data_IF_357082350796
#
_entry.id   IF_357082350796
#
_cell.length_a   1.000
_cell.length_b   1.000
_cell.length_c   1.000
_cell.angle_alpha   90.00
_cell.angle_beta   90.00
_cell.angle_gamma   90.00
#
_symmetry.space_group_name_H-M   'P 1'
#
loop_
_entity.id
_entity.type
_entity.pdbx_description
1 polymer ?
#
# COMPACT_ATOMS: atom_id res chain seq x y z
N UNK A 1 -27.65 -11.90 13.81
CA UNK A 1 -26.76 -11.19 12.64
C UNK A 1 -26.61 -12.76 11.41
N UNK A 2 -27.15 -11.43 10.54
CA UNK A 2 -27.44 -12.30 9.31
C UNK A 2 -26.28 -11.93 7.73
N UNK A 3 -25.64 -12.65 7.06
CA UNK A 3 -24.86 -11.91 6.70
C UNK A 3 -25.46 -12.01 4.84
N UNK A 4 -25.72 -10.98 4.15
CA UNK A 4 -26.37 -11.06 2.68
C UNK A 4 -25.79 -10.51 1.42
N UNK A 5 -25.63 -10.56 0.51
CA UNK A 5 -25.52 -9.47 -0.54
C UNK A 5 -26.41 -8.27 -0.66
N UNK A 6 -25.50 -7.25 -0.39
CA UNK A 6 -26.37 -6.02 -0.59
C UNK A 6 -26.78 -5.78 -1.91
N UNK A 7 -28.07 -4.65 -1.61
CA UNK A 7 -28.60 -4.71 -3.33
C UNK A 7 -29.20 -2.84 -3.08
N UNK A 8 -29.67 -2.53 -3.92
CA UNK A 8 -30.52 -1.20 -4.12
C UNK A 8 -30.52 -0.38 -3.09
N UNK A 9 -31.61 -1.23 -2.42
CA UNK A 9 -32.15 -0.41 -1.13
C UNK A 9 -31.53 -0.19 0.34
N UNK A 10 -30.06 -0.97 0.05
CA UNK A 10 -29.72 -0.56 1.06
C UNK A 10 -28.02 0.86 0.81
N UNK A 11 -28.54 1.15 -0.65
CA UNK A 11 -27.29 2.03 -0.59
C UNK A 11 -27.38 3.28 0.28
N UNK A 12 -28.51 3.90 0.62
CA UNK A 12 -28.41 5.31 1.92
C UNK A 12 -28.05 4.70 2.88
N UNK A 13 -28.29 3.42 3.73
CA UNK A 13 -27.71 2.95 4.79
C UNK A 13 -26.13 2.65 4.90
N UNK A 14 -25.40 2.26 3.86
CA UNK A 14 -24.39 2.32 3.69
C UNK A 14 -23.94 3.56 3.40
N UNK A 15 -24.12 4.57 2.26
CA UNK A 15 -23.45 6.08 3.06
C UNK A 15 -23.65 6.75 4.56
N UNK A 16 -24.64 6.62 4.82
CA UNK A 16 -24.64 6.86 6.30
C UNK A 16 -23.61 5.84 7.02
N UNK A 17 -23.55 5.15 6.95
CA UNK A 17 -22.94 4.31 8.23
C UNK A 17 -21.06 4.27 7.91
N UNK A 18 -20.91 4.74 6.42
CA UNK A 18 -19.57 5.15 6.02
C UNK A 18 -19.17 6.42 6.73
N UNK A 19 -19.63 7.46 6.61
CA UNK A 19 -19.67 8.77 6.76
C UNK A 19 -19.62 8.65 8.72
N UNK A 20 -20.50 7.70 8.94
CA UNK A 20 -20.05 8.14 10.54
C UNK A 20 -19.03 7.33 11.33
N UNK A 21 -18.35 6.38 10.51
CA UNK A 21 -17.46 5.76 10.59
C UNK A 21 -16.30 5.92 10.77
N UNK A 22 -16.13 6.37 9.19
CA UNK A 22 -14.84 7.56 9.00
C UNK A 22 -14.25 8.66 9.84
N UNK A 23 -15.74 9.29 10.37
CA UNK A 23 -15.78 10.38 11.18
C UNK A 23 -15.34 9.99 12.80
N UNK A 24 -15.57 8.53 12.56
CA UNK A 24 -15.02 8.34 14.25
C UNK A 24 -13.88 7.22 14.48
N UNK A 25 -13.43 6.89 13.16
CA UNK A 25 -12.15 6.04 13.27
C UNK A 25 -10.85 6.87 12.38
N UNK A 26 -11.17 7.62 11.47
CA UNK A 26 -10.02 8.01 10.35
C UNK A 26 -9.71 9.69 10.86
N UNK A 27 -8.20 9.64 10.63
CA UNK A 27 -7.38 11.09 11.07
C UNK A 27 -8.28 11.91 9.90
N UNK A 28 -9.02 11.98 9.35
CA UNK A 28 -8.66 12.67 7.84
C UNK A 28 -9.57 14.25 8.18
N UNK A 29 -8.76 15.18 7.38
CA UNK A 29 -9.76 16.17 7.25
C UNK A 29 -11.13 16.15 6.84
N UNK A 30 -12.16 17.21 6.37
CA UNK A 30 -13.50 17.17 6.49
C UNK A 30 -13.07 17.27 4.99
N UNK A 31 -12.13 17.80 3.93
CA UNK A 31 -12.12 17.83 2.14
C UNK A 31 -11.97 16.14 1.99
N UNK A 32 -11.04 15.63 2.86
CA UNK A 32 -10.26 13.81 2.47
C UNK A 32 -11.38 13.28 2.61
N UNK A 33 -12.29 13.11 3.65
CA UNK A 33 -13.35 12.47 3.63
C UNK A 33 -14.72 12.69 2.55
N UNK A 34 -14.71 13.58 2.37
CA UNK A 34 -16.15 14.23 1.35
C UNK A 34 -15.08 13.93 0.24
N UNK A 35 -13.81 14.20 -0.17
CA UNK A 35 -13.79 13.03 -1.48
C UNK A 35 -13.87 11.29 -1.86
N UNK A 36 -13.48 10.78 -0.42
CA UNK A 36 -13.69 9.55 -0.22
C UNK A 36 -15.10 9.19 -0.40
N UNK A 37 -16.20 9.46 0.05
CA UNK A 37 -17.14 9.61 0.39
C UNK A 37 -18.07 9.84 -1.11
N UNK A 38 -17.32 10.81 -1.87
CA UNK A 38 -17.92 10.93 -3.22
C UNK A 38 -17.49 10.30 -4.08
N UNK A 39 -16.27 9.67 -4.23
CA UNK A 39 -15.87 8.68 -5.40
C UNK A 39 -16.11 7.57 -4.82
N UNK A 40 -16.41 7.03 -3.89
CA UNK A 40 -16.56 5.72 -3.35
C UNK A 40 -17.74 5.26 -2.81
N UNK A 41 -18.47 6.36 -2.35
CA UNK A 41 -20.05 5.95 -1.51
C UNK A 41 -20.94 6.87 -1.77
N UNK A 42 -21.21 7.50 -3.07
CA UNK A 42 -22.18 7.92 -2.87
C UNK A 42 -22.99 6.61 -3.80
N UNK A 43 -24.80 7.04 -4.11
CA UNK A 43 -25.67 6.59 -4.80
C UNK A 43 -25.06 5.88 -6.16
N UNK A 44 -24.92 6.35 -6.90
CA UNK A 44 -23.83 6.00 -8.17
C UNK A 44 -22.80 4.60 -8.33
N UNK A 45 -21.38 5.33 -7.43
CA UNK A 45 -20.48 4.43 -7.10
C UNK A 45 -21.12 2.82 -6.35
N UNK A 46 -21.95 2.80 -5.31
CA UNK A 46 -22.47 2.15 -4.52
C UNK A 46 -23.48 0.86 -5.39
N UNK A 47 -24.50 1.93 -5.97
CA UNK A 47 -25.19 1.43 -7.33
C UNK A 47 -24.16 0.37 -8.17
N UNK A 48 -23.09 0.93 -8.80
CA UNK A 48 -22.38 0.28 -9.99
C UNK A 48 -21.57 -1.24 -9.24
N UNK A 49 -21.17 -1.06 -7.95
CA UNK A 49 -20.19 -1.83 -7.19
C UNK A 49 -21.74 -3.02 -6.66
N UNK A 50 -22.89 -3.03 -6.68
CA UNK A 50 -24.14 -4.44 -6.23
C UNK A 50 -24.08 -4.55 -7.91
N UNK A 51 -24.10 -3.72 -8.80
CA UNK A 51 -24.75 -4.10 -10.22
C UNK A 51 -23.64 -5.03 -11.18
N UNK A 52 -22.48 -4.73 -10.43
CA UNK A 52 -20.77 -5.41 -11.04
C UNK A 52 -20.19 -6.24 -10.54
N UNK A 53 -20.22 -7.87 -11.17
CA UNK A 53 -19.70 -8.73 -11.27
C UNK A 53 -18.14 -8.77 -10.43
N UNK A 54 -17.61 -7.71 -11.14
CA UNK A 54 -16.02 -7.69 -10.80
C UNK A 54 -16.12 -7.05 -8.82
N UNK A 55 -17.07 -6.20 -8.23
CA UNK A 55 -17.19 -6.36 -7.33
C UNK A 55 -17.93 -7.17 -6.39
N UNK A 56 -17.70 -7.56 -4.75
CA UNK A 56 -17.95 -8.34 -3.78
C UNK A 56 -18.88 -6.99 -2.62
N UNK A 57 -20.14 -6.79 -2.53
CA UNK A 57 -20.39 -6.07 -1.58
C UNK A 57 -21.49 -7.03 -0.71
N UNK A 58 -21.18 -7.64 0.98
CA UNK A 58 -21.60 -7.55 1.79
C UNK A 58 -22.07 -6.88 2.32
N UNK A 59 -23.16 -7.06 3.27
CA UNK A 59 -23.98 -6.55 4.26
C UNK A 59 -24.05 -7.55 5.76
N UNK A 60 -24.02 -6.82 6.86
CA UNK A 60 -24.30 -7.24 8.25
C UNK A 60 -25.36 -6.84 8.57
N UNK A 61 -26.34 -7.68 8.65
CA UNK A 61 -27.51 -7.04 9.36
C UNK A 61 -27.92 -7.85 11.09
N UNK A 62 -28.62 -6.77 12.14
CA UNK A 62 -28.96 -7.23 13.00
C UNK A 62 -29.57 -7.17 13.38
N UNK A 63 -30.01 -9.15 13.92
CA UNK A 63 -31.43 -9.11 13.65
C UNK A 63 -31.96 -9.21 15.37
N UNK A 64 -30.87 -8.66 16.10
CA UNK A 64 -31.86 -8.78 17.48
C UNK A 64 -32.39 -7.27 17.62
N UNK A 65 -33.23 -6.82 16.94
CA UNK A 65 -34.19 -6.01 16.60
C UNK A 65 -35.37 -6.45 17.28
N UNK A 66 -36.42 -5.54 17.86
CA UNK A 66 -37.48 -6.19 18.26
C UNK A 66 -38.16 -7.41 17.43
N UNK A 67 -39.21 -7.49 17.09
CA UNK A 67 -39.50 -8.55 16.24
C UNK A 67 -41.13 -7.62 15.30
N UNK A 68 -40.72 -6.95 15.35
CA UNK A 68 -41.43 -5.54 14.63
C UNK A 68 -40.74 -4.48 13.33
N UNK A 69 -39.06 -4.39 14.36
CA UNK A 69 -38.48 -3.55 13.87
C UNK A 69 -37.44 -4.01 12.52
N UNK A 70 -37.70 -3.38 11.46
CA UNK A 70 -36.76 -3.96 10.18
C UNK A 70 -35.62 -3.96 9.98
N UNK A 71 -34.36 -5.53 9.93
CA UNK A 71 -33.15 -5.39 10.47
C UNK A 71 -31.99 -4.16 9.85
N UNK A 72 -31.43 -3.30 11.21
CA UNK A 72 -30.64 -2.46 10.82
C UNK A 72 -29.58 -3.51 9.93
N UNK A 73 -29.08 -2.58 9.18
CA UNK A 73 -27.13 -3.07 8.62
C UNK A 73 -26.31 -1.91 9.60
N UNK A 74 -25.66 -3.00 10.38
CA UNK A 74 -24.63 -2.46 10.78
C UNK A 74 -23.34 -2.78 10.84
N UNK A 75 -22.80 -3.44 9.51
CA UNK A 75 -21.78 -3.74 8.92
C UNK A 75 -21.87 -3.92 7.69
N UNK A 76 -20.53 -3.84 6.83
CA UNK A 76 -21.07 -4.05 5.39
C UNK A 76 -18.98 -3.95 4.98
N UNK A 77 -18.63 -4.79 4.00
CA UNK A 77 -17.41 -5.25 3.19
C UNK A 77 -17.80 -4.64 2.02
N UNK A 78 -16.53 -4.36 1.50
CA UNK A 78 -16.65 -3.94 -0.01
C UNK A 78 -15.45 -4.57 -0.47
N UNK A 79 -15.00 -5.68 -1.64
CA UNK A 79 -14.28 -6.02 -2.21
C UNK A 79 -14.26 -6.01 -3.64
N UNK A 80 -12.80 -6.34 -3.86
CA UNK A 80 -12.84 -6.31 -5.57
C UNK A 80 -11.95 -7.07 -6.78
N UNK A 81 -12.41 -8.19 -7.01
CA UNK A 81 -11.94 -8.88 -7.92
C UNK A 81 -10.81 -8.16 -9.28
N UNK A 82 -9.69 -8.46 -8.92
CA UNK A 82 -9.01 -7.93 -10.42
C UNK A 82 -8.02 -9.02 -10.97
N UNK A 83 -7.46 -8.74 -12.51
CA UNK A 83 -6.59 -9.27 -13.07
C UNK A 83 -5.99 -10.22 -12.29
N UNK A 84 -4.88 -9.72 -11.36
CA UNK A 84 -3.34 -10.38 -10.57
C UNK A 84 -4.01 -10.81 -9.02
N UNK A 85 -5.42 -11.01 -8.69
CA UNK A 85 -6.11 -10.98 -7.62
C UNK A 85 -7.16 -10.28 -7.01
N UNK A 86 -7.58 -10.74 -6.19
CA UNK A 86 -8.66 -10.27 -5.31
C UNK A 86 -8.43 -9.55 -4.10
N UNK A 87 -9.01 -8.45 -3.75
CA UNK A 87 -8.75 -7.46 -2.48
C UNK A 87 -9.92 -6.91 -1.87
N UNK A 88 -10.00 -7.27 -0.86
CA UNK A 88 -11.08 -6.43 0.13
C UNK A 88 -11.08 -5.20 0.81
N UNK A 89 -10.96 -4.18 0.37
CA UNK A 89 -10.78 -2.70 0.52
C UNK A 89 -11.15 -2.05 1.58
N UNK A 90 -12.40 -1.71 2.12
CA UNK A 90 -13.38 -1.14 2.75
C UNK A 90 -13.92 -2.41 3.82
N UNK A 91 -13.87 -2.23 4.81
CA UNK A 91 -14.77 -2.78 6.12
C UNK A 91 -15.39 -2.03 6.84
N UNK A 92 -16.22 -1.66 6.72
CA UNK A 92 -17.38 -0.98 8.06
C UNK A 92 -17.81 -1.94 9.28
N UNK A 93 -17.71 -0.94 10.49
CA UNK A 93 -18.66 -1.62 11.13
C UNK A 93 -19.19 -0.49 12.13
N UNK A 94 -20.40 -0.37 12.27
CA UNK A 94 -20.93 0.71 13.00
C UNK A 94 -19.82 0.85 14.53
N UNK A 95 -19.68 2.01 14.98
CA UNK A 95 -19.29 2.11 16.02
C UNK A 95 -19.78 1.74 17.69
N UNK A 96 -21.26 1.68 17.57
CA UNK A 96 -21.95 0.79 18.84
C UNK A 96 -22.31 -0.53 18.40
N UNK A 97 -21.55 -1.30 17.48
CA UNK A 97 -21.62 -2.58 17.44
C UNK A 97 -20.24 -3.53 16.94
N UNK A 98 -19.34 -2.70 17.45
CA UNK A 98 -17.92 -2.85 17.89
C UNK A 98 -17.67 -3.89 18.61
N UNK A 99 -17.02 -4.86 18.63
CA UNK A 99 -16.69 -5.53 20.02
C UNK A 99 -17.96 -6.94 20.14
N UNK A 100 -18.32 -7.09 18.70
CA UNK A 100 -19.65 -8.54 18.77
C UNK A 100 -19.52 -8.87 17.89
N UNK A 101 -18.16 -8.93 17.40
CA UNK A 101 -17.85 -9.75 16.11
C UNK A 101 -18.08 -9.92 14.91
N UNK A 102 -18.75 -8.58 14.52
CA UNK A 102 -19.40 -8.47 13.13
C UNK A 102 -18.34 -7.83 11.83
N UNK A 103 -17.05 -7.24 12.46
CA UNK A 103 -15.86 -6.81 11.37
C UNK A 103 -15.39 -8.41 11.06
N UNK A 104 -14.84 -9.63 12.24
CA UNK A 104 -14.05 -11.28 11.79
C UNK A 104 -15.04 -11.84 10.85
N UNK A 105 -16.40 -11.69 11.11
CA UNK A 105 -17.52 -12.14 9.82
C UNK A 105 -17.63 -11.80 8.49
N UNK A 106 -17.42 -10.31 8.82
CA UNK A 106 -17.53 -9.72 6.81
C UNK A 106 -16.19 -9.95 6.59
N UNK A 107 -14.99 -10.20 7.34
CA UNK A 107 -13.71 -10.21 6.34
C UNK A 107 -14.51 -11.77 6.11
N UNK A 108 -14.19 -12.77 7.25
CA UNK A 108 -14.47 -14.06 6.91
C UNK A 108 -15.07 -14.16 5.25
N UNK A 109 -16.28 -14.07 5.78
CA UNK A 109 -17.11 -13.91 4.41
C UNK A 109 -16.88 -13.52 3.34
N UNK A 110 -16.74 -12.12 3.51
CA UNK A 110 -15.64 -10.91 1.96
C UNK A 110 -14.81 -11.79 1.14
N UNK A 111 -13.70 -12.18 2.30
CA UNK A 111 -12.46 -13.15 1.60
C UNK A 111 -13.08 -14.54 0.67
N UNK A 112 -14.03 -15.35 1.82
CA UNK A 112 -14.70 -16.59 1.16
C UNK A 112 -15.41 -15.92 -0.07
N UNK A 113 -15.91 -15.04 -0.14
CA UNK A 113 -16.44 -15.10 -1.54
C UNK A 113 -15.46 -13.84 -2.43
N UNK A 114 -14.54 -13.08 -2.36
CA UNK A 114 -13.66 -12.94 -3.18
C UNK A 114 -12.59 -14.26 -3.08
N UNK A 115 -12.45 -15.14 -3.19
CA UNK A 115 -11.93 -16.45 -3.47
C UNK A 115 -12.15 -17.38 -4.26
N UNK A 116 -13.77 -17.73 -4.56
CA UNK A 116 -14.63 -18.24 -5.36
C UNK A 116 -14.02 -18.53 -6.38
N UNK A 117 -13.29 -16.75 -7.67
CA UNK A 117 -12.99 -16.78 -8.36
C UNK A 117 -12.07 -17.54 -9.05
N UNK A 118 -10.81 -18.05 -7.92
CA UNK A 118 -10.05 -18.93 -8.05
C UNK A 118 -8.90 -18.51 -8.29
N UNK A 119 -8.47 -17.25 -8.57
CA UNK A 119 -7.61 -16.41 -8.92
C UNK A 119 -6.99 -15.42 -8.16
N UNK A 120 -5.74 -16.24 -7.31
CA UNK A 120 -4.78 -15.72 -6.77
C UNK A 120 -5.07 -15.94 -5.17
N UNK A 121 -4.30 -15.16 -4.07
CA UNK A 121 -4.71 -14.63 -2.79
C UNK A 121 -5.09 -13.77 -2.92
N UNK A 122 -6.57 -13.31 -1.63
CA UNK A 122 -6.89 -12.58 -0.87
C UNK A 122 -5.93 -11.39 0.09
N UNK A 123 -6.00 -9.98 -0.70
CA UNK A 123 -5.22 -9.13 -0.11
C UNK A 123 -6.34 -8.48 0.65
N UNK A 124 -5.96 -7.84 1.57
CA UNK A 124 -7.18 -6.71 2.12
C UNK A 124 -5.74 -5.24 1.96
N UNK A 125 -7.04 -4.40 1.94
CA UNK A 125 -6.14 -3.02 2.43
C UNK A 125 -6.61 -1.65 3.13
N UNK A 126 -5.71 -0.71 3.73
CA UNK A 126 -6.06 0.01 5.02
C UNK A 126 -5.33 1.28 4.15
N UNK A 127 -6.64 2.37 4.44
CA UNK A 127 -5.81 3.76 4.44
C UNK A 127 -4.86 3.83 5.66
N UNK A 128 -3.78 4.69 5.52
CA UNK A 128 -2.99 4.87 7.08
C UNK A 128 -3.42 6.04 7.85
N UNK A 129 -4.34 6.78 7.67
CA UNK A 129 -5.22 7.70 7.98
C UNK A 129 -5.87 7.00 9.05
N UNK A 130 -6.49 5.08 8.56
CA UNK A 130 -7.42 4.62 9.34
C UNK A 130 -6.41 4.17 10.78
N UNK A 131 -6.66 4.78 11.76
CA UNK A 131 -5.92 4.56 13.69
C UNK A 131 -6.29 2.88 13.88
N UNK A 132 -7.27 2.46 13.41
CA UNK A 132 -7.88 1.22 13.92
C UNK A 132 -7.62 -0.17 13.06
N UNK A 133 -7.65 -0.16 11.56
CA UNK A 133 -7.82 -1.05 10.57
C UNK A 133 -6.85 -2.00 10.40
N UNK A 134 -5.07 -1.32 10.57
CA UNK A 134 -4.18 -2.16 10.45
C UNK A 134 -3.88 -3.28 11.42
N UNK A 135 -4.38 -2.52 13.08
CA UNK A 135 -4.31 -3.80 13.95
C UNK A 135 -5.45 -4.69 13.80
N UNK A 136 -6.40 -4.39 13.11
CA UNK A 136 -7.62 -5.46 12.92
C UNK A 136 -7.43 -6.16 12.16
N UNK A 137 -6.42 -6.20 11.30
CA UNK A 137 -6.26 -7.27 9.95
C UNK A 137 -5.09 -8.25 10.64
N UNK A 138 -3.75 -7.87 11.66
CA UNK A 138 -2.81 -8.25 12.28
C UNK A 138 -3.62 -9.01 13.16
N UNK A 139 -4.92 -8.96 13.48
CA UNK A 139 -5.56 -9.66 14.62
C UNK A 139 -6.50 -10.97 13.90
N UNK A 140 -6.91 -10.62 12.58
CA UNK A 140 -7.43 -11.72 11.67
C UNK A 140 -6.16 -12.32 11.07
N UNK A 141 -4.55 -12.16 11.93
CA UNK A 141 -3.48 -13.38 10.92
C UNK A 141 -3.17 -12.59 10.00
N UNK A 142 -3.59 -11.51 8.98
CA UNK A 142 -2.76 -10.99 8.32
C UNK A 142 -1.46 -10.39 8.78
N UNK A 143 -0.65 -10.38 7.67
CA UNK A 143 0.78 -8.97 8.07
C UNK A 143 0.97 -8.19 7.01
N UNK A 144 1.33 -7.04 7.18
CA UNK A 144 1.92 -6.17 6.26
C UNK A 144 2.53 -6.81 5.19
N UNK A 145 1.86 -6.61 3.93
CA UNK A 145 2.62 -6.56 2.57
C UNK A 145 3.29 -5.96 1.68
N UNK A 146 2.60 -4.55 1.91
CA UNK A 146 3.16 -3.70 0.67
C UNK A 146 2.62 -2.40 1.37
N UNK A 147 2.91 -0.73 0.61
CA UNK A 147 2.46 0.17 0.92
C UNK A 147 2.41 1.13 -0.40
N UNK A 148 1.44 1.69 -0.53
CA UNK A 148 1.01 2.41 -1.75
C UNK A 148 0.37 3.87 -1.70
N UNK A 149 0.71 4.53 -2.84
CA UNK A 149 0.22 5.67 -2.98
C UNK A 149 -0.95 5.57 -3.55
N UNK A 150 -2.33 6.20 -3.34
CA UNK A 150 -3.64 6.40 -4.28
C UNK A 150 -4.15 7.48 -4.05
N UNK A 151 -4.43 7.79 -5.51
CA UNK A 151 -5.54 8.68 -5.41
C UNK A 151 -7.27 8.40 -5.33
N UNK A 152 -7.89 9.44 -5.00
CA UNK A 152 -9.13 9.43 -4.46
C UNK A 152 -9.77 11.17 -4.89
N UNK A 153 -10.36 11.08 -5.78
CA UNK A 153 -10.61 12.37 -6.05
C UNK A 153 -9.33 13.26 -6.37
N UNK A 154 -9.65 14.81 -6.14
CA UNK A 154 -8.30 15.70 -6.32
C UNK A 154 -7.19 15.34 -5.11
N UNK A 155 -7.68 13.95 -3.99
CA UNK A 155 -7.05 14.04 -2.76
C UNK A 155 -5.89 12.71 -3.10
N UNK A 156 -4.82 12.72 -2.43
CA UNK A 156 -3.54 11.81 -2.40
C UNK A 156 -3.53 10.89 -1.32
N UNK A 157 -3.30 9.74 -0.63
CA UNK A 157 -3.74 9.36 0.44
C UNK A 157 -2.62 7.93 0.23
N UNK A 158 -1.89 7.30 1.32
CA UNK A 158 -1.51 5.83 2.06
C UNK A 158 -2.23 5.25 2.47
N UNK A 159 -2.02 3.92 1.58
CA UNK A 159 -2.39 2.53 1.86
C UNK A 159 -1.80 1.27 2.53
N UNK A 160 -1.92 0.87 3.35
CA UNK A 160 -1.40 -0.05 3.42
C UNK A 160 -1.93 -1.85 3.52
N UNK A 161 -1.10 -2.50 2.46
CA UNK A 161 -1.72 -3.90 1.85
C UNK A 161 -1.17 -4.80 3.15
N UNK A 162 -2.24 -5.73 3.15
CA UNK A 162 -2.20 -6.99 4.13
C UNK A 162 -2.61 -8.12 3.41
N UNK A 163 -1.51 -9.20 4.01
CA UNK A 163 -1.35 -10.81 2.80
C UNK A 163 -1.73 -11.80 3.81
N UNK A 164 -1.97 -12.66 3.55
CA UNK A 164 -1.33 -14.13 4.62
C UNK A 164 -0.04 -14.25 4.48
N UNK A 165 0.54 -14.52 5.51
CA UNK A 165 1.89 -14.75 5.95
C UNK A 165 2.77 -15.65 4.38
N UNK A 166 1.64 -16.59 4.59
CA UNK A 166 2.46 -17.70 3.32
C UNK A 166 2.35 -17.12 1.67
N UNK A 167 1.23 -15.44 1.24
CA UNK A 167 1.53 -15.18 -0.16
C UNK A 167 2.86 -14.45 -0.04
N UNK A 168 3.32 -13.72 1.37
CA UNK A 168 4.40 -12.88 1.26
C UNK A 168 5.59 -13.25 1.23
N UNK A 169 5.49 -15.31 1.75
CA UNK A 169 6.53 -15.82 1.54
C UNK A 169 6.59 -16.35 -0.57
N UNK A 170 6.02 -16.11 -0.92
CA UNK A 170 6.24 -16.35 -2.39
C UNK A 170 6.28 -15.41 -3.45
N UNK A 171 6.59 -13.76 -2.75
CA UNK A 171 6.75 -12.86 -3.70
C UNK A 171 7.85 -11.69 -3.36
N UNK A 172 8.06 -11.61 -2.16
CA UNK A 172 8.86 -10.65 -1.05
C UNK A 172 10.04 -10.91 -1.04
N UNK A 173 10.44 -11.69 -1.92
CA UNK A 173 12.37 -12.21 -1.91
C UNK A 173 12.55 -11.83 -3.37
N UNK A 174 12.01 -10.74 -4.46
CA UNK A 174 12.65 -10.21 -5.75
C UNK A 174 12.37 -9.82 -6.32
N UNK A 175 11.83 -8.40 -5.98
CA UNK A 175 12.08 -7.19 -7.36
C UNK A 175 11.71 -6.05 -6.77
N UNK A 176 11.45 -5.89 -5.65
CA UNK A 176 11.09 -4.59 -4.58
C UNK A 176 12.73 -4.69 -3.79
N UNK A 177 13.43 -3.74 -4.47
CA UNK A 177 15.17 -3.37 -3.82
C UNK A 177 14.59 -2.89 -2.77
N UNK A 178 15.46 -3.39 -1.62
CA UNK A 178 15.66 -3.43 0.33
C UNK A 178 15.75 -1.94 -0.19
N UNK A 179 14.85 -0.99 0.73
CA UNK A 179 15.45 0.41 0.66
C UNK A 179 17.02 0.79 1.36
N UNK A 180 17.39 -0.26 2.84
CA UNK A 180 18.29 -0.07 3.25
C UNK A 180 19.19 -0.92 2.54
N UNK A 181 19.59 -1.83 1.56
CA UNK A 181 20.23 -2.71 0.87
C UNK A 181 21.96 -2.09 1.45
N UNK A 182 22.86 -2.86 1.73
CA UNK A 182 24.20 -2.76 1.84
C UNK A 182 24.86 -3.45 0.66
N UNK A 183 24.71 -4.95 0.39
CA UNK A 183 24.46 -5.69 -0.59
C UNK A 183 24.10 -5.81 -2.08
N UNK A 184 24.49 -4.76 -2.93
CA UNK A 184 23.49 -4.83 -4.54
C UNK A 184 23.71 -5.64 -5.38
N UNK A 185 23.17 -6.21 -5.95
CA UNK A 185 23.36 -7.09 -6.50
C UNK A 185 23.64 -6.36 -8.49
N UNK A 186 23.40 -6.94 -9.44
CA UNK A 186 23.21 -6.35 -10.93
C UNK A 186 21.96 -6.50 -10.84
N UNK A 187 21.49 -6.97 -10.56
CA UNK A 187 19.92 -7.45 -10.47
C UNK A 187 18.92 -5.64 -10.17
N UNK A 188 20.21 -5.15 -8.98
CA UNK A 188 19.02 -4.51 -8.39
C UNK A 188 19.39 -3.25 -8.62
N UNK A 189 20.39 -2.93 -10.06
CA UNK A 189 21.30 -1.53 -10.37
C UNK A 189 20.96 -1.66 -12.07
N UNK A 190 19.64 -1.18 -12.28
CA UNK A 190 19.18 -0.99 -13.67
C UNK A 190 19.91 -0.14 -14.53
N UNK A 191 19.85 -0.46 -15.89
CA UNK A 191 20.89 0.28 -16.94
C UNK A 191 21.89 0.44 -16.58
N UNK A 192 23.02 -0.50 -15.82
CA UNK A 192 24.44 -1.04 -15.90
C UNK A 192 25.31 -1.74 -15.91
N UNK A 193 26.34 -1.18 -16.78
CA UNK A 193 27.27 -2.71 -17.08
C UNK A 193 28.34 -2.90 -16.06
N UNK A 194 28.41 -4.12 -16.46
CA UNK A 194 29.23 -4.52 -15.53
C UNK A 194 30.95 -4.63 -15.96
N UNK A 195 32.03 -4.14 -15.99
CA UNK A 195 33.26 -3.63 -16.73
C UNK A 195 34.83 -3.88 -15.43
N UNK A 196 36.24 -4.49 -16.30
CA UNK A 196 36.76 -4.81 -15.49
C UNK A 196 37.39 -3.45 -14.46
N UNK A 197 37.23 -2.84 -13.73
CA UNK A 197 37.18 -1.78 -12.51
C UNK A 197 35.89 -1.78 -11.63
N UNK A 198 34.66 -2.41 -12.13
CA UNK A 198 33.39 -2.01 -11.43
C UNK A 198 32.56 -1.69 -12.40
N UNK A 199 30.95 -1.80 -11.25
CA UNK A 199 29.51 -1.25 -12.14
C UNK A 199 29.81 0.13 -12.86
N UNK A 200 29.64 0.17 -13.97
CA UNK A 200 29.55 1.10 -14.33
C UNK A 200 27.87 2.00 -14.89
N UNK A 201 27.68 3.28 -15.11
CA UNK A 201 26.23 3.53 -15.21
C UNK A 201 27.04 4.84 -16.60
N UNK A 202 25.36 5.17 -17.02
CA UNK A 202 26.13 6.30 -17.83
C UNK A 202 25.09 7.00 -17.92
N UNK A 203 25.14 8.68 -17.82
CA UNK A 203 24.82 9.44 -17.40
C UNK A 203 23.32 9.87 -18.95
N UNK A 204 22.00 10.18 -18.83
CA UNK A 204 21.61 10.40 -19.62
C UNK A 204 21.05 11.79 -20.25
N UNK A 205 21.84 13.08 -19.76
CA UNK A 205 21.82 13.88 -19.64
C UNK A 205 22.12 15.06 -21.38
N UNK A 206 22.74 13.46 -22.09
CA UNK A 206 23.30 13.45 -23.62
C UNK A 206 24.65 13.64 -23.26
N UNK A 207 25.47 13.88 -22.30
CA UNK A 207 26.93 13.98 -21.99
C UNK A 207 27.64 12.60 -22.18
N UNK A 208 27.14 11.58 -22.41
CA UNK A 208 27.76 10.55 -22.11
C UNK A 208 28.66 9.78 -21.16
N UNK A 209 28.54 10.71 -20.37
CA UNK A 209 29.57 10.28 -19.29
C UNK A 209 29.20 9.04 -18.79
N UNK A 210 30.68 8.24 -18.73
CA UNK A 210 30.64 7.15 -17.17
C UNK A 210 30.90 7.31 -16.35
N UNK A 211 30.56 6.71 -15.52
CA UNK A 211 30.64 7.05 -13.84
C UNK A 211 30.74 5.45 -13.49
N UNK A 212 31.32 4.86 -12.53
CA UNK A 212 31.81 3.99 -11.43
C UNK A 212 30.47 4.27 -10.15
N UNK A 213 30.11 3.03 -9.69
CA UNK A 213 29.14 2.71 -8.54
C UNK A 213 30.05 2.19 -7.75
N UNK A 214 30.04 2.49 -6.44
CA UNK A 214 30.35 1.62 -5.46
C UNK A 214 29.25 1.03 -4.72
N UNK A 215 29.20 -0.05 -4.90
CA UNK A 215 28.08 -1.08 -4.30
C UNK A 215 27.56 -0.92 -2.43
N UNK A 216 28.99 -0.79 -1.96
CA UNK A 216 29.65 -0.58 -0.54
C UNK A 216 29.02 0.43 -0.03
N UNK A 217 28.78 1.73 -0.63
CA UNK A 217 28.92 3.10 -0.08
C UNK A 217 27.33 3.75 -0.60
N UNK A 218 26.07 3.29 -0.14
CA UNK A 218 24.77 3.30 -0.07
C UNK A 218 23.91 4.62 0.63
N UNK A 219 23.14 5.32 0.06
CA UNK A 219 22.81 6.51 1.46
C UNK A 219 20.92 5.49 0.93
N UNK A 220 20.12 5.68 2.53
CA UNK A 220 18.80 4.81 2.49
C UNK A 220 17.97 5.86 1.30
N UNK A 221 16.69 5.25 0.86
CA UNK A 221 15.54 5.88 -0.13
C UNK A 221 14.48 5.61 0.40
N UNK A 222 13.57 5.52 0.05
CA UNK A 222 11.80 5.38 0.45
C UNK A 222 11.38 4.40 -0.45
N UNK A 223 12.25 4.02 -1.94
CA UNK A 223 11.74 3.35 -2.98
C UNK A 223 13.48 2.56 -3.36
N UNK A 224 14.02 2.90 -3.02
CA UNK A 224 15.21 1.85 -3.02
C UNK A 224 16.81 2.67 -3.08
N UNK A 225 17.54 2.18 -2.25
CA UNK A 225 18.52 3.16 -2.06
C UNK A 225 19.49 3.96 -2.91
N UNK A 226 20.26 4.96 -2.54
CA UNK A 226 20.66 5.10 -3.68
C UNK A 226 22.61 5.23 -3.53
N UNK A 227 23.42 4.83 -4.69
CA UNK A 227 24.26 4.20 -4.89
C UNK A 227 25.94 5.45 -5.29
N UNK A 228 26.22 5.15 -4.39
CA UNK A 228 27.71 6.81 -5.00
C UNK A 228 27.85 6.30 -5.81
N UNK A 229 28.40 7.36 -7.16
CA UNK A 229 28.93 7.33 -7.74
C UNK A 229 29.97 8.07 -8.26
N UNK A 230 31.10 7.82 -8.77
CA UNK A 230 32.07 8.48 -9.04
C UNK A 230 32.45 8.29 -10.71
N UNK A 231 33.59 9.43 -11.12
CA UNK A 231 34.05 9.75 -12.12
C UNK A 231 35.30 8.45 -12.55
N UNK A 232 36.11 7.98 -11.56
CA UNK A 232 36.74 6.83 -11.50
C UNK A 232 36.51 5.70 -10.73
N UNK A 233 36.79 4.35 -11.53
CA UNK A 233 37.16 3.57 -10.93
C UNK A 233 38.25 2.72 -9.92
N UNK A 234 38.69 4.19 -9.14
CA UNK A 234 39.31 3.89 -7.97
C UNK A 234 38.45 4.43 -6.71
N UNK A 235 37.31 5.18 -7.06
CA UNK A 235 36.08 5.68 -5.83
C UNK A 235 37.08 6.86 -5.38
N UNK A 236 37.88 8.02 -5.81
CA UNK A 236 38.66 9.10 -6.06
C UNK A 236 37.79 10.42 -5.92
N UNK A 237 37.49 10.54 -6.80
CA UNK A 237 36.85 11.50 -7.44
C UNK A 237 34.75 11.31 -7.33
N UNK A 238 34.33 11.74 -6.39
CA UNK A 238 33.07 11.58 -6.33
C UNK A 238 32.09 12.24 -7.12
N UNK A 239 31.39 11.63 -8.42
CA UNK A 239 30.24 12.30 -9.19
C UNK A 239 29.16 12.60 -8.68
N UNK A 240 28.85 12.07 -8.36
CA UNK A 240 26.76 12.05 -7.22
C UNK A 240 26.19 10.96 -6.76
N UNK A 241 25.12 11.04 -7.12
CA UNK A 241 24.08 9.53 -6.05
C UNK A 241 23.80 9.06 -7.65
N UNK A 242 23.75 8.04 -7.37
CA UNK A 242 22.81 6.77 -8.60
C UNK A 242 21.17 6.48 -7.58
N UNK A 243 20.21 6.36 -8.56
CA UNK A 243 18.94 5.56 -7.93
C UNK A 243 18.98 4.22 -8.41
N UNK A 244 19.01 3.34 -7.67
CA UNK A 244 18.72 2.24 -7.57
C UNK A 244 16.85 1.88 -8.41
N UNK A 245 16.33 2.60 -7.67
CA UNK A 245 15.25 2.11 -8.09
C UNK A 245 14.76 2.56 -9.62
N UNK A 246 15.50 3.41 -10.19
CA UNK A 246 15.18 3.90 -12.38
C UNK A 246 16.32 3.76 -12.60
N UNK A 247 17.30 3.94 -12.51
CA UNK A 247 18.94 4.32 -13.29
C UNK A 247 19.14 5.43 -12.83
N UNK A 248 18.40 6.50 -12.90
CA UNK A 248 19.36 7.69 -13.06
C UNK A 248 20.13 8.38 -12.02
N UNK A 249 20.86 9.00 -12.57
CA UNK A 249 21.80 9.87 -12.41
C UNK A 249 21.34 11.11 -11.80
N UNK A 250 20.11 11.56 -12.01
CA UNK A 250 19.56 13.03 -12.27
C UNK A 250 19.40 12.79 -10.37
N UNK A 251 19.92 13.46 -9.53
CA UNK A 251 19.70 13.68 -8.09
C UNK A 251 20.00 15.05 -7.54
N UNK A 252 19.11 15.28 -6.98
CA UNK A 252 18.71 16.93 -6.23
C UNK A 252 19.22 16.80 -5.16
N UNK A 253 20.21 17.33 -4.29
CA UNK A 253 20.70 17.67 -2.61
C UNK A 253 19.29 18.69 -2.33
N UNK A 254 18.70 18.46 -1.68
CA UNK A 254 18.19 19.93 -0.46
C UNK A 254 18.99 20.56 0.74
N UNK A 255 18.55 21.80 1.16
CA UNK A 255 19.33 22.14 2.19
C UNK A 255 19.42 21.58 3.06
N UNK A 256 19.23 20.10 3.36
CA UNK A 256 19.55 19.19 4.65
C UNK A 256 20.20 17.85 4.03
N UNK A 257 20.97 18.13 2.61
CA UNK A 257 21.86 17.29 2.87
C UNK A 257 21.29 15.66 2.00
N UNK A 258 19.71 15.38 1.82
CA UNK A 258 18.81 14.85 1.37
C UNK A 258 18.87 14.53 -0.16
N UNK A 259 18.91 13.18 -0.66
CA UNK A 259 18.96 13.27 -1.98
C UNK A 259 17.55 12.90 -2.19
N UNK A 260 17.22 13.64 -3.47
CA UNK A 260 15.62 13.38 -4.20
C UNK A 260 16.18 12.45 -5.51
N UNK A 261 15.70 12.10 -6.11
CA UNK A 261 15.60 11.58 -7.63
C UNK A 261 14.55 12.74 -8.30
N UNK A 262 14.84 13.13 -9.45
CA UNK A 262 14.17 14.29 -10.21
C UNK A 262 13.28 13.13 -11.24
N UNK A 263 13.33 12.00 -11.25
CA UNK A 263 13.23 11.45 -12.64
C UNK A 263 11.86 10.42 -11.91
N UNK A 264 11.97 10.09 -10.56
CA UNK A 264 10.98 8.72 -9.73
C UNK A 264 10.68 9.53 -8.89
N UNK A 265 10.81 10.22 -8.56
CA UNK A 265 10.13 11.11 -6.74
C UNK A 265 10.97 9.95 -5.77
N UNK A 266 12.07 8.88 -5.77
CA UNK A 266 12.52 8.33 -4.60
C UNK A 266 13.44 9.83 -3.61
N UNK A 267 13.18 9.38 -2.73
CA UNK A 267 13.96 10.77 -1.84
C UNK A 267 14.66 9.66 -0.64
N UNK A 268 15.33 10.26 -0.04
CA UNK A 268 16.53 9.90 1.01
C UNK A 268 15.58 9.75 2.23
N UNK A 269 15.23 7.79 2.92
CA UNK A 269 14.65 7.53 4.04
C UNK A 269 15.37 7.60 5.08
N UNK A 270 14.78 8.25 6.16
CA UNK A 270 15.69 7.95 7.63
C UNK A 270 15.68 6.28 7.71
N UNK A 271 17.24 5.62 7.90
CA UNK A 271 17.50 4.69 8.30
C UNK A 271 16.59 3.59 9.11
N UNK A 272 16.11 2.40 8.66
CA UNK A 272 15.18 2.12 9.79
C UNK A 272 15.86 1.91 11.11
N UNK A 273 15.12 1.39 12.19
CA UNK A 273 15.61 0.95 13.31
C UNK A 273 16.14 -0.59 13.13
N UNK A 274 15.74 -1.88 12.30
CA UNK A 274 16.13 -2.77 12.02
C UNK A 274 17.49 -2.58 10.65
N UNK A 275 18.56 -1.52 10.52
CA UNK A 275 19.20 -1.30 9.96
C UNK A 275 20.72 -1.50 11.31
N UNK A 276 20.60 -0.88 12.17
CA UNK A 276 21.37 -1.02 13.26
C UNK A 276 21.57 -2.40 14.13
N UNK A 277 21.91 -3.55 13.07
CA UNK A 277 22.91 -5.30 13.28
C UNK A 277 23.77 -5.01 13.71
N UNK A 278 23.93 -5.17 14.95
CA UNK A 278 25.03 -5.91 15.67
C UNK A 278 26.68 -4.95 16.09
N UNK A 279 26.73 -3.85 16.11
CA UNK A 279 28.12 -3.34 16.90
C UNK A 279 27.78 -1.96 17.70
N UNK A 280 27.28 -2.13 18.65
CA UNK A 280 28.03 -1.77 20.17
C UNK A 280 28.24 -3.16 20.82
N UNK A 281 29.33 -3.05 21.72
CA UNK A 281 30.09 -3.29 22.49
C UNK A 281 29.26 -3.93 23.87
#
# INVERSE_FOLDING_TARGET
MELREANSADVGRLSELTHSTMTAAYALSPQQLEAIVEERFEEESLTDAIENEDWVLLVAEDDESEADEEPVIVGFVLGEHREEGSELRWLFVDPEHRGKGVGTELYEAGSEALGESGTGYVTASVLEANTQGGTFFERVGLEEADERQVEIGEQSFVEYVYAEPSAIDESAASDQPDPDATDLTDADLPETETREGGTVARTDDGSDTEVYLDREETESGTEAPFVVAYADAEFTDRYGYYCANCGSLDTALDESERIECTECGNSHAPRSEEAYDGSYL
#
